data_IF_824677878051
#
_entry.id   IF_824677878051
#
_cell.length_a   1.000
_cell.length_b   1.000
_cell.length_c   1.000
_cell.angle_alpha   90.00
_cell.angle_beta   90.00
_cell.angle_gamma   90.00
#
_symmetry.space_group_name_H-M   'P 1'
#
loop_
_entity.id
_entity.type
_entity.pdbx_description
1 polymer ?
#
# COMPACT_ATOMS: atom_id res chain seq x y z
N UNK A 1 12.76 1.40 3.21
CA UNK A 1 12.51 -0.10 2.50
C UNK A 1 13.78 -1.20 2.13
N UNK A 2 13.27 -2.09 2.21
CA UNK A 2 14.79 -3.32 1.90
C UNK A 2 15.08 -2.95 0.41
N UNK A 3 15.97 -3.47 -0.06
CA UNK A 3 16.18 -2.88 -1.54
C UNK A 3 15.89 -3.92 -2.40
N UNK A 4 15.42 -5.19 -2.07
CA UNK A 4 14.72 -6.24 -2.95
C UNK A 4 13.13 -5.83 -3.08
N UNK A 5 12.60 -5.21 -2.46
CA UNK A 5 11.47 -4.55 -2.60
C UNK A 5 11.18 -3.10 -3.78
N UNK A 6 12.39 -2.11 -3.52
CA UNK A 6 12.51 -1.69 -4.69
C UNK A 6 12.80 -2.22 -6.28
N UNK A 7 13.58 -3.12 -6.38
CA UNK A 7 14.02 -3.98 -7.16
C UNK A 7 12.81 -4.58 -7.54
N UNK A 8 12.16 -5.38 -7.48
CA UNK A 8 10.71 -5.64 -7.77
C UNK A 8 9.79 -4.77 -8.27
N UNK A 9 9.60 -3.44 -7.78
CA UNK A 9 8.45 -2.65 -7.86
C UNK A 9 9.54 -1.86 -9.46
N UNK A 10 11.19 -2.13 -9.58
CA UNK A 10 11.48 -1.54 -10.54
C UNK A 10 11.32 -2.75 -11.96
N UNK A 11 11.22 -3.84 -11.66
CA UNK A 11 11.17 -4.79 -12.22
C UNK A 11 9.96 -5.22 -13.13
N UNK A 12 8.73 -5.02 -12.01
CA UNK A 12 7.78 -5.38 -12.16
C UNK A 12 6.73 -4.28 -12.70
N UNK A 13 7.13 -3.69 -12.15
CA UNK A 13 6.36 -1.57 -12.15
C UNK A 13 4.58 -2.12 -12.10
N UNK A 14 4.66 -2.55 -11.30
CA UNK A 14 2.79 -2.82 -10.82
C UNK A 14 2.28 -1.25 -10.66
N UNK A 15 1.11 -1.34 -10.86
CA UNK A 15 0.27 -0.03 -10.58
C UNK A 15 -0.24 0.36 -9.04
N UNK A 16 -0.19 -0.82 -8.24
CA UNK A 16 -0.97 -0.74 -7.14
C UNK A 16 -0.13 -2.06 -6.30
N UNK A 17 0.19 -2.05 -4.95
CA UNK A 17 0.63 -2.54 -4.04
C UNK A 17 0.06 -2.67 -2.57
N UNK A 18 -0.62 -3.67 -1.78
CA UNK A 18 -0.99 -3.83 -1.16
C UNK A 18 -0.25 -4.50 -0.05
N UNK A 19 0.28 -3.83 1.44
CA UNK A 19 0.80 -4.37 2.02
C UNK A 19 0.12 -5.05 3.18
N UNK A 20 0.51 -6.53 3.56
CA UNK A 20 -0.19 -7.00 4.49
C UNK A 20 0.70 -7.18 5.92
N UNK A 21 -0.13 -5.92 6.36
CA UNK A 21 0.65 -5.97 8.34
C UNK A 21 0.97 -5.13 8.34
N UNK A 22 0.60 -4.32 10.11
CA UNK A 22 1.20 -3.34 10.29
C UNK A 22 3.03 -2.72 10.18
N UNK A 23 3.28 -4.29 10.49
CA UNK A 23 4.95 -4.38 10.86
C UNK A 23 5.25 -4.01 9.64
N UNK A 24 5.28 -4.74 8.62
CA UNK A 24 5.66 -4.66 7.61
C UNK A 24 5.42 -3.11 6.45
N UNK A 25 4.18 -2.08 6.74
CA UNK A 25 4.25 -1.19 6.17
C UNK A 25 5.05 -0.52 7.30
N UNK A 26 5.20 -0.19 8.65
CA UNK A 26 6.15 0.09 9.19
C UNK A 26 7.43 0.55 8.45
N UNK A 27 7.92 -0.54 7.73
CA UNK A 27 9.21 -0.46 7.28
C UNK A 27 9.02 -0.26 5.78
N UNK A 28 7.80 -0.31 5.16
CA UNK A 28 7.93 0.52 3.56
C UNK A 28 8.59 1.76 3.26
N UNK A 29 8.49 3.05 4.30
CA UNK A 29 8.76 4.17 3.98
C UNK A 29 10.32 4.53 3.64
N UNK A 30 11.08 4.94 2.78
CA UNK A 30 12.23 5.27 2.73
C UNK A 30 12.05 6.21 1.22
N UNK A 31 13.53 5.98 0.47
CA UNK A 31 14.03 6.53 -0.58
C UNK A 31 12.46 6.05 -1.75
N UNK A 32 12.60 7.42 -2.55
CA UNK A 32 11.62 7.28 -3.27
C UNK A 32 9.89 7.11 -2.75
N UNK A 33 9.73 7.01 -1.72
CA UNK A 33 8.50 6.77 -0.76
C UNK A 33 7.74 8.63 -0.60
N UNK A 34 6.90 8.24 -0.84
CA UNK A 34 5.81 9.39 -0.55
C UNK A 34 4.16 8.86 0.42
N UNK A 35 4.09 10.09 1.23
CA UNK A 35 2.87 10.11 1.93
C UNK A 35 1.42 9.89 1.12
N UNK A 36 0.64 9.14 1.14
CA UNK A 36 -0.70 9.05 0.56
C UNK A 36 -1.98 9.84 1.89
N UNK A 37 -2.82 10.20 0.81
CA UNK A 37 -4.20 10.65 1.74
C UNK A 37 -4.62 9.04 1.80
N UNK A 38 -5.00 9.03 3.46
CA UNK A 38 -6.02 7.86 3.83
C UNK A 38 -7.04 7.39 3.27
N UNK A 39 -7.07 6.18 2.90
CA UNK A 39 -8.62 6.00 2.53
C UNK A 39 -9.41 6.04 3.86
N UNK A 40 -11.05 6.36 4.15
CA UNK A 40 -11.27 6.35 5.24
C UNK A 40 -12.65 5.43 4.91
N UNK A 41 -13.21 4.56 5.27
CA UNK A 41 -14.03 3.53 5.57
C UNK A 41 -14.72 3.33 6.79
N UNK A 42 -16.30 3.57 6.81
CA UNK A 42 -16.95 3.43 8.13
C UNK A 42 -16.19 4.52 9.27
N UNK A 43 -15.87 4.97 8.86
CA UNK A 43 -14.69 6.17 10.29
C UNK A 43 -13.43 5.51 10.19
N UNK A 44 -13.43 4.67 9.99
CA UNK A 44 -11.41 3.65 10.22
C UNK A 44 -10.47 4.05 9.03
N UNK A 45 -9.33 4.39 9.11
CA UNK A 45 -8.67 5.21 8.32
C UNK A 45 -7.58 4.36 8.00
N UNK A 46 -7.27 3.91 6.55
CA UNK A 46 -6.18 3.16 6.57
C UNK A 46 -4.91 3.75 5.52
N UNK A 47 -3.84 3.34 5.67
CA UNK A 47 -2.67 4.29 5.79
C UNK A 47 -2.30 3.86 3.60
N UNK A 48 -1.93 5.29 3.28
CA UNK A 48 -1.36 4.75 1.89
C UNK A 48 -0.51 5.39 1.74
N UNK A 49 0.36 5.26 0.38
CA UNK A 49 1.42 6.11 -0.07
C UNK A 49 2.09 5.94 -1.19
N UNK A 50 3.11 5.99 -1.64
CA UNK A 50 3.46 5.37 -3.35
C UNK A 50 4.89 5.43 -3.29
N UNK A 51 5.19 4.51 -4.24
CA UNK A 51 6.86 4.77 -4.86
C UNK A 51 7.23 5.94 -6.01
N UNK A 52 7.91 6.22 -6.17
CA UNK A 52 8.15 7.01 -7.80
C UNK A 52 9.43 5.96 -8.08
N UNK A 53 9.08 5.59 -9.24
CA UNK A 53 9.63 4.56 -9.97
C UNK A 53 11.08 5.60 -10.70
N UNK A 54 12.18 5.31 -11.01
CA UNK A 54 12.99 5.67 -12.05
C UNK A 54 12.54 6.17 -13.44
N UNK A 55 11.01 5.47 -13.65
CA UNK A 55 10.98 6.19 -15.18
C UNK A 55 9.63 7.32 -14.49
N UNK A 56 9.47 7.85 -13.97
CA UNK A 56 8.71 8.66 -13.36
C UNK A 56 6.99 8.19 -13.19
N UNK A 57 7.13 7.00 -13.13
CA UNK A 57 5.70 6.46 -12.36
C UNK A 57 5.65 6.05 -11.05
N UNK A 58 4.39 6.00 -11.22
CA UNK A 58 3.98 5.66 -9.35
C UNK A 58 3.24 4.69 -8.73
N UNK A 59 3.83 3.64 -8.41
CA UNK A 59 3.19 2.64 -7.50
C UNK A 59 1.98 3.15 -6.32
N UNK A 60 1.30 3.12 -6.18
CA UNK A 60 0.24 3.27 -5.13
C UNK A 60 0.23 2.09 -4.32
N UNK A 61 0.28 2.60 -2.80
CA UNK A 61 0.67 1.49 -2.06
C UNK A 61 -0.64 1.51 -1.14
N UNK A 62 -1.21 0.68 -0.27
CA UNK A 62 -1.83 0.61 1.02
C UNK A 62 -1.75 -0.29 1.93
N UNK A 63 -1.77 -0.28 3.33
CA UNK A 63 -1.91 -0.96 4.29
C UNK A 63 -3.04 -2.04 4.65
N UNK A 64 -3.14 -3.12 4.46
CA UNK A 64 -4.37 -4.34 5.33
C UNK A 64 -3.98 -4.68 6.36
N UNK A 65 -4.65 -5.12 7.06
CA UNK A 65 -4.44 -5.94 8.38
C UNK A 65 -4.20 -7.45 7.53
N UNK A 66 -3.15 -8.17 8.83
CA UNK A 66 -2.67 -9.16 8.61
C UNK A 66 -3.90 -10.26 8.53
N UNK A 67 -3.89 -11.22 8.12
CA UNK A 67 -5.10 -12.32 8.25
C UNK A 67 -5.14 -12.65 9.76
N UNK A 68 -4.04 -13.15 10.19
CA UNK A 68 -3.69 -13.66 11.74
C UNK A 68 -4.56 -12.48 13.05
N UNK A 69 -4.76 -11.21 12.80
CA UNK A 69 -5.21 -10.70 14.02
C UNK A 69 -6.66 -10.61 13.69
N UNK A 70 -7.23 -10.96 12.78
CA UNK A 70 -8.84 -11.30 12.63
C UNK A 70 -9.19 -9.88 11.59
N UNK A 71 -9.95 -10.68 10.09
CA UNK A 71 -9.76 -9.81 8.83
C UNK A 71 -11.02 -10.32 8.58
N UNK A 72 -11.75 -9.34 8.43
CA UNK A 72 -13.15 -8.94 7.67
C UNK A 72 -12.98 -8.97 6.24
N UNK A 73 -13.51 -10.09 5.40
CA UNK A 73 -12.75 -9.65 4.08
C UNK A 73 -14.46 -8.45 3.77
N UNK A 74 -15.15 -8.45 3.84
CA UNK A 74 -16.33 -7.33 3.62
C UNK A 74 -16.29 -6.23 3.67
N UNK A 75 -15.36 -5.92 4.87
CA UNK A 75 -14.18 -4.24 5.47
C UNK A 75 -13.59 -4.62 4.18
N UNK A 76 -12.56 -5.25 4.00
CA UNK A 76 -11.60 -4.84 3.23
C UNK A 76 -11.51 -4.81 1.51
N UNK A 77 -12.36 -5.54 0.95
CA UNK A 77 -13.23 -5.21 0.14
C UNK A 77 -14.17 -4.02 -0.23
N UNK A 78 -14.44 -3.02 0.31
CA UNK A 78 -14.80 -1.95 0.11
C UNK A 78 -13.30 -0.87 0.58
N UNK A 79 -12.42 -0.85 1.04
CA UNK A 79 -11.62 -0.19 1.35
C UNK A 79 -10.30 -0.66 -0.07
N UNK A 80 -10.87 -1.63 -0.73
CA UNK A 80 -9.73 -1.89 -1.83
C UNK A 80 -10.65 -1.20 -2.99
N UNK A 81 -11.65 -1.41 -2.92
CA UNK A 81 -12.44 -0.99 -3.88
C UNK A 81 -12.59 0.48 -3.82
N UNK A 82 -12.56 1.35 -3.03
CA UNK A 82 -11.62 2.41 -3.28
C UNK A 82 -10.32 3.19 -3.64
N UNK A 83 -9.35 1.95 -3.02
CA UNK A 83 -7.86 2.22 -3.41
C UNK A 83 -7.79 1.61 -4.88
N UNK A 84 -8.31 1.00 -5.56
CA UNK A 84 -8.57 0.85 -7.15
C UNK A 84 -9.29 1.87 -7.95
N UNK A 85 -10.09 2.46 -7.76
CA UNK A 85 -11.14 3.85 -8.00
C UNK A 85 -10.52 5.00 -7.83
N UNK A 86 -9.32 5.40 -7.67
CA UNK A 86 -8.46 6.70 -7.30
C UNK A 86 -7.09 6.04 -7.61
#
# INVERSE_FOLDING_TARGET
MPTEVCEALDKYQPEYVVVWGKRLWDKMPGERWQDGEPIVVDGCSTATGAYLLNNGRRVKTMAVNHPSVGYSWDYWYRVLEKFFLH
#
